data_IF_065849603090
#
_entry.id   IF_065849603090
#
_cell.length_a   1.000
_cell.length_b   1.000
_cell.length_c   1.000
_cell.angle_alpha   90.00
_cell.angle_beta   90.00
_cell.angle_gamma   90.00
#
_symmetry.space_group_name_H-M   'P 1'
#
loop_
_entity.id
_entity.type
_entity.pdbx_description
1 polymer ?
#
# COMPACT_ATOMS: atom_id res chain seq x y z
N UNK A 1 65.35 -14.67 -4.53
CA UNK A 1 66.19 -14.57 -4.85
C UNK A 1 66.76 -13.28 -4.99
N UNK A 2 67.05 -12.00 -4.17
CA UNK A 2 67.97 -10.91 -4.34
C UNK A 2 67.30 -9.87 -4.89
N UNK A 3 67.39 -8.31 -4.52
CA UNK A 3 67.74 -7.71 -3.55
C UNK A 3 67.20 -6.05 -3.96
N UNK A 4 67.13 -5.37 -3.13
CA UNK A 4 67.19 -3.62 -2.69
C UNK A 4 67.88 -3.25 -3.80
N UNK A 5 67.35 -2.32 -4.27
CA UNK A 5 68.18 -0.63 -3.50
C UNK A 5 67.47 0.34 -4.41
N UNK A 6 66.67 1.33 -3.47
CA UNK A 6 66.84 3.07 -3.75
C UNK A 6 66.57 3.76 -5.33
N UNK A 7 65.89 4.95 -5.39
CA UNK A 7 65.61 5.90 -4.23
C UNK A 7 65.85 7.44 -4.77
N UNK A 8 65.11 8.16 -4.57
CA UNK A 8 65.21 9.76 -5.21
C UNK A 8 64.75 10.47 -6.39
N UNK A 9 63.62 11.14 -6.56
CA UNK A 9 62.67 12.21 -7.03
C UNK A 9 64.03 13.28 -7.29
N UNK A 10 63.45 13.87 -8.76
CA UNK A 10 63.43 15.21 -8.89
C UNK A 10 62.45 16.01 -10.06
N UNK A 11 62.46 16.88 -10.09
CA UNK A 11 61.06 17.83 -10.77
C UNK A 11 61.31 18.07 -12.22
N UNK A 12 60.50 18.64 -13.09
CA UNK A 12 60.27 19.34 -14.35
C UNK A 12 59.39 19.94 -14.65
N UNK A 13 58.75 20.75 -14.71
CA UNK A 13 57.43 21.68 -14.98
C UNK A 13 57.62 22.15 -16.27
N UNK A 14 56.25 22.22 -17.55
CA UNK A 14 56.30 22.69 -18.25
C UNK A 14 54.70 21.48 -18.97
N UNK A 15 53.82 22.30 -19.75
CA UNK A 15 53.10 24.10 -19.62
C UNK A 15 51.90 23.51 -20.79
N UNK A 16 50.91 24.30 -20.25
CA UNK A 16 49.40 24.08 -20.51
C UNK A 16 49.11 25.09 -21.07
N UNK A 17 48.54 25.18 -22.91
CA UNK A 17 47.86 26.63 -23.56
C UNK A 17 46.84 26.41 -23.17
N UNK A 18 45.91 27.33 -22.65
CA UNK A 18 44.04 27.18 -22.72
C UNK A 18 43.57 28.48 -23.23
N UNK A 19 42.92 28.53 -24.73
CA UNK A 19 42.91 30.13 -24.81
C UNK A 19 41.29 30.13 -24.17
N UNK A 20 41.20 31.45 -23.65
CA UNK A 20 39.85 31.29 -22.80
C UNK A 20 39.16 32.47 -23.82
N UNK A 21 38.01 31.92 -24.21
CA UNK A 21 36.59 32.64 -24.95
C UNK A 21 35.83 32.96 -23.58
N UNK A 22 35.56 34.51 -23.79
CA UNK A 22 35.06 35.72 -22.90
C UNK A 22 33.38 35.26 -22.99
N UNK A 23 32.82 35.41 -21.85
CA UNK A 23 31.25 34.81 -21.84
C UNK A 23 30.81 36.24 -20.92
N UNK A 24 29.29 36.52 -21.09
CA UNK A 24 29.37 38.04 -20.57
C UNK A 24 28.85 37.66 -19.14
N UNK A 25 28.78 38.54 -18.35
CA UNK A 25 28.98 38.97 -16.68
C UNK A 25 27.25 38.91 -16.14
N UNK A 26 27.56 38.02 -15.59
CA UNK A 26 26.88 37.62 -13.99
C UNK A 26 27.57 38.33 -13.27
N UNK A 27 26.47 39.30 -12.59
CA UNK A 27 27.03 40.40 -11.68
C UNK A 27 27.40 39.50 -10.06
N UNK A 28 28.56 39.35 -9.98
CA UNK A 28 29.52 38.32 -9.34
C UNK A 28 30.25 39.69 -7.74
N UNK A 29 29.90 39.18 -6.57
CA UNK A 29 30.24 39.39 -5.58
C UNK A 29 31.75 38.36 -5.76
N UNK A 30 32.59 39.01 -4.50
CA UNK A 30 33.71 38.98 -4.20
C UNK A 30 33.51 36.89 -4.03
N UNK A 31 34.68 36.34 -4.99
CA UNK A 31 34.88 34.57 -4.69
C UNK A 31 36.09 34.70 -3.53
N UNK A 32 34.82 33.68 -2.74
CA UNK A 32 36.22 33.13 -1.15
C UNK A 32 36.17 31.94 -1.59
N UNK A 33 38.08 31.30 -1.51
CA UNK A 33 38.15 30.15 -1.87
C UNK A 33 38.67 29.64 -0.05
N UNK A 34 37.96 28.79 0.22
CA UNK A 34 37.83 27.75 1.45
C UNK A 34 39.42 26.83 1.46
N UNK A 35 40.06 26.51 3.00
CA UNK A 35 40.88 25.39 2.84
C UNK A 35 40.00 24.61 2.59
N UNK A 36 40.38 23.60 1.34
CA UNK A 36 39.26 22.69 0.84
C UNK A 36 39.04 22.71 -0.27
N UNK A 37 39.14 23.53 -1.14
CA UNK A 37 39.05 24.04 -2.48
C UNK A 37 37.38 24.46 -2.87
N UNK A 38 36.49 24.75 -1.67
CA UNK A 38 35.68 25.64 -2.07
C UNK A 38 35.22 26.69 -1.94
N UNK A 39 34.81 27.30 -3.19
CA UNK A 39 34.45 28.39 -3.47
C UNK A 39 33.08 28.70 -3.13
N UNK A 40 33.21 30.21 -2.36
CA UNK A 40 31.87 30.52 -1.86
C UNK A 40 31.69 32.37 -2.66
N UNK A 41 30.45 32.68 -2.92
CA UNK A 41 30.07 33.64 -3.16
C UNK A 41 29.91 34.77 -2.33
N UNK A 42 30.19 35.62 -2.10
CA UNK A 42 29.72 36.58 -0.88
C UNK A 42 31.19 37.47 -0.43
N UNK A 43 30.70 38.37 0.47
CA UNK A 43 31.79 39.53 1.09
C UNK A 43 32.03 38.95 2.31
N UNK A 44 33.54 39.19 2.67
CA UNK A 44 33.78 38.93 3.74
C UNK A 44 34.18 40.16 4.84
N UNK A 45 33.24 40.43 6.39
CA UNK A 45 32.73 40.98 6.87
C UNK A 45 34.10 40.48 8.16
N UNK A 46 35.00 41.96 8.85
CA UNK A 46 35.91 41.64 9.99
C UNK A 46 34.60 41.59 11.09
N UNK A 47 34.74 40.47 12.04
CA UNK A 47 34.01 40.51 13.51
C UNK A 47 34.89 41.42 14.48
N UNK A 48 33.61 42.29 14.63
CA UNK A 48 33.64 43.63 15.45
C UNK A 48 34.28 42.50 16.95
N UNK A 49 33.78 41.49 17.42
CA UNK A 49 33.76 41.15 18.51
C UNK A 49 35.16 39.70 18.91
N UNK A 50 35.26 39.57 17.84
CA UNK A 50 37.15 38.90 17.37
C UNK A 50 37.95 38.68 16.61
N UNK A 51 38.86 39.01 16.62
CA UNK A 51 39.73 39.35 15.23
C UNK A 51 40.12 38.17 15.01
N UNK A 52 39.86 36.87 15.43
CA UNK A 52 39.95 35.59 14.90
C UNK A 52 39.08 34.59 13.86
N UNK A 53 38.41 35.36 13.98
CA UNK A 53 36.65 34.89 13.05
C UNK A 53 36.63 36.30 12.30
N UNK A 54 36.12 35.89 10.48
CA UNK A 54 35.63 36.36 9.75
C UNK A 54 33.98 36.22 9.81
N UNK A 55 33.44 37.04 9.10
CA UNK A 55 31.86 37.03 8.84
C UNK A 55 31.63 36.95 7.32
N UNK A 56 31.22 36.03 6.76
CA UNK A 56 31.18 36.14 5.19
C UNK A 56 29.79 36.48 4.68
N UNK A 57 29.30 37.20 4.28
CA UNK A 57 27.86 37.82 3.86
C UNK A 57 27.52 36.88 2.25
N UNK A 58 26.80 35.82 1.88
CA UNK A 58 26.27 35.50 0.88
C UNK A 58 25.55 36.00 0.12
N UNK A 59 25.44 35.71 -1.25
CA UNK A 59 24.02 36.58 -1.63
C UNK A 59 23.01 35.96 -1.50
N UNK A 60 22.67 34.74 -1.49
CA UNK A 60 21.64 34.11 -0.60
C UNK A 60 21.99 33.75 0.88
N UNK A 61 21.14 33.95 1.73
CA UNK A 61 21.09 33.49 3.22
C UNK A 61 21.01 35.08 4.32
N UNK A 62 19.89 34.74 5.11
CA UNK A 62 19.91 35.75 5.86
C UNK A 62 20.60 36.30 6.90
N UNK A 63 21.83 35.16 7.25
CA UNK A 63 22.78 35.95 7.87
C UNK A 63 24.11 35.32 7.66
N UNK A 64 25.06 36.38 7.64
CA UNK A 64 26.40 36.17 7.46
C UNK A 64 27.03 34.52 8.27
N UNK A 65 27.58 34.26 7.35
CA UNK A 65 28.53 32.54 8.03
C UNK A 65 29.61 32.91 8.89
N UNK A 66 29.97 32.21 10.22
CA UNK A 66 31.21 32.64 10.83
C UNK A 66 32.05 31.48 10.09
N UNK A 67 33.43 31.86 10.12
CA UNK A 67 34.43 31.06 9.90
C UNK A 67 35.98 31.71 10.78
N UNK A 68 36.72 30.72 10.75
CA UNK A 68 37.75 30.92 11.79
C UNK A 68 39.21 31.63 10.82
N UNK A 69 39.42 32.71 10.69
CA UNK A 69 40.59 33.75 9.46
C UNK A 69 41.64 32.61 8.91
N UNK A 70 41.67 31.72 9.25
CA UNK A 70 42.97 30.70 8.82
C UNK A 70 42.46 29.97 7.77
N UNK A 71 40.79 29.79 8.05
CA UNK A 71 40.26 28.83 6.74
C UNK A 71 39.99 29.61 5.41
N UNK A 72 40.19 30.43 5.53
CA UNK A 72 40.27 31.77 3.68
C UNK A 72 41.29 31.69 3.47
N UNK A 73 41.45 30.85 2.25
CA UNK A 73 42.98 30.85 1.85
C UNK A 73 43.25 32.29 0.62
N UNK A 74 41.91 32.48 0.21
CA UNK A 74 42.07 33.67 -0.94
C UNK A 74 40.87 34.47 -1.18
N UNK A 75 40.67 35.43 -1.37
CA UNK A 75 39.55 36.43 -1.11
C UNK A 75 39.67 36.90 -2.61
N UNK A 76 39.15 36.64 -4.05
CA UNK A 76 39.09 37.30 -5.31
C UNK A 76 37.75 38.61 -5.17
N UNK A 77 38.40 39.69 -4.94
CA UNK A 77 37.45 41.19 -5.17
C UNK A 77 36.43 40.94 -6.47
N UNK A 78 35.07 41.21 -6.33
CA UNK A 78 34.76 41.35 -8.12
C UNK A 78 33.58 42.26 -7.46
N UNK A 79 33.36 43.14 -8.37
CA UNK A 79 32.10 44.04 -8.00
C UNK A 79 31.14 43.50 -8.08
N UNK A 80 30.25 43.71 -6.90
CA UNK A 80 28.94 42.87 -6.90
C UNK A 80 27.50 44.01 -6.10
N UNK A 81 26.27 43.03 -6.27
CA UNK A 81 25.13 44.23 -5.71
C UNK A 81 25.71 44.02 -3.85
N UNK A 82 25.98 43.31 -3.86
CA UNK A 82 26.47 43.23 -1.84
C UNK A 82 27.28 44.15 -1.56
N UNK A 83 28.29 45.11 -2.56
CA UNK A 83 29.39 46.05 -2.32
C UNK A 83 28.07 47.34 -2.11
N UNK A 84 27.55 47.58 -2.56
CA UNK A 84 26.37 48.54 -2.76
C UNK A 84 25.26 48.36 -1.58
N UNK A 85 25.10 46.99 -1.31
CA UNK A 85 24.77 46.77 -0.32
C UNK A 85 24.74 47.50 0.90
N UNK A 86 26.20 46.77 1.30
CA UNK A 86 26.85 47.45 2.21
C UNK A 86 26.95 48.90 2.79
N UNK A 87 27.16 49.75 1.70
CA UNK A 87 27.37 50.86 1.61
C UNK A 87 25.94 51.87 2.14
N UNK A 88 25.07 51.08 1.48
CA UNK A 88 23.72 51.86 1.67
C UNK A 88 23.30 51.37 3.34
N UNK A 89 23.41 50.20 3.87
CA UNK A 89 23.23 49.32 4.88
C UNK A 89 23.80 49.98 6.13
N UNK A 90 25.14 50.61 5.97
CA UNK A 90 26.06 51.32 7.07
C UNK A 90 25.44 52.60 7.70
N UNK A 91 24.80 53.33 6.77
CA UNK A 91 23.80 54.20 6.51
C UNK A 91 22.65 54.14 8.04
N UNK A 92 22.28 55.27 9.30
CA UNK A 92 21.55 55.33 10.09
C UNK A 92 20.22 55.51 9.67
N UNK A 93 19.40 54.54 10.11
CA UNK A 93 18.19 54.25 9.47
C UNK A 93 17.05 54.27 10.80
N UNK A 94 16.23 55.26 10.94
CA UNK A 94 15.47 55.83 12.65
C UNK A 94 13.99 55.43 12.19
N UNK A 95 13.44 55.02 10.92
CA UNK A 95 12.63 54.87 10.38
C UNK A 95 11.94 53.70 9.76
N UNK A 96 11.18 53.04 10.45
CA UNK A 96 10.71 51.64 9.29
C UNK A 96 10.44 52.36 8.10
N UNK A 97 10.01 53.35 7.20
CA UNK A 97 9.94 53.02 6.16
C UNK A 97 11.58 53.67 4.93
N UNK A 98 12.45 53.43 5.78
CA UNK A 98 13.74 53.76 5.24
C UNK A 98 14.70 52.44 5.31
N UNK A 99 14.23 51.41 6.42
CA UNK A 99 14.66 50.36 6.15
C UNK A 99 13.39 49.29 5.30
N UNK A 100 12.32 49.68 5.13
CA UNK A 100 11.58 48.90 3.74
C UNK A 100 12.71 49.36 2.34
N UNK A 101 12.57 50.67 2.28
CA UNK A 101 13.13 51.07 1.10
C UNK A 101 14.59 50.43 0.69
N UNK A 102 15.13 49.70 1.72
CA UNK A 102 16.56 49.40 1.22
C UNK A 102 16.07 47.80 1.01
N UNK A 103 14.78 47.37 1.55
CA UNK A 103 14.33 46.33 1.21
C UNK A 103 13.51 46.07 -0.56
N UNK A 104 13.35 46.96 -0.78
CA UNK A 104 12.52 47.19 -2.31
C UNK A 104 13.62 47.19 -3.11
N UNK A 105 15.01 47.96 -2.11
CA UNK A 105 16.58 48.03 -3.28
C UNK A 105 17.12 46.36 -4.03
N UNK A 106 17.12 46.24 -2.41
CA UNK A 106 17.67 44.70 -2.29
C UNK A 106 16.67 43.40 -3.37
N UNK A 107 15.40 43.51 -3.65
CA UNK A 107 14.34 43.18 -4.40
C UNK A 107 15.09 43.28 -5.97
N UNK A 108 15.12 44.41 -6.14
CA UNK A 108 15.72 44.71 -7.21
C UNK A 108 16.73 44.37 -7.51
N UNK A 109 17.98 44.15 -6.50
CA UNK A 109 18.97 43.72 -7.15
C UNK A 109 19.02 41.76 -7.15
N UNK A 110 17.83 40.83 -6.82
CA UNK A 110 18.17 39.89 -6.51
C UNK A 110 18.91 39.19 -5.35
N UNK A 111 18.64 40.27 -3.86
CA UNK A 111 19.30 39.93 -2.44
C UNK A 111 18.09 39.45 -1.94
N UNK A 112 16.99 38.55 -2.25
CA UNK A 112 15.53 38.28 -1.67
C UNK A 112 16.24 37.58 -0.04
N UNK A 113 16.79 37.57 0.35
CA UNK A 113 16.90 37.08 1.84
C UNK A 113 17.37 38.14 2.49
N UNK A 114 18.11 39.11 2.00
CA UNK A 114 18.58 40.36 2.70
C UNK A 114 17.28 41.12 3.07
N UNK A 115 16.70 41.12 1.76
CA UNK A 115 15.11 41.99 1.44
C UNK A 115 14.24 41.28 2.37
N UNK A 116 14.15 40.10 2.46
CA UNK A 116 13.15 39.55 4.25
C UNK A 116 13.44 40.17 5.79
N UNK A 117 15.31 40.29 5.72
CA UNK A 117 15.73 40.61 6.95
C UNK A 117 15.33 42.32 7.18
N UNK A 118 15.48 43.19 6.23
CA UNK A 118 15.04 44.20 5.99
C UNK A 118 13.48 44.68 6.55
N UNK A 119 12.45 43.91 5.90
CA UNK A 119 11.29 44.19 6.14
C UNK A 119 11.07 43.09 7.66
N UNK A 120 11.98 42.49 8.16
CA UNK A 120 11.63 41.51 9.55
C UNK A 120 12.17 43.10 10.60
N UNK A 121 13.35 43.37 9.97
CA UNK A 121 13.60 44.89 11.19
C UNK A 121 12.68 46.49 10.97
N UNK A 122 11.96 46.24 9.59
CA UNK A 122 10.83 47.75 9.49
C UNK A 122 9.37 47.31 10.62
N UNK A 123 9.36 45.68 10.74
CA UNK A 123 8.20 45.91 11.41
C UNK A 123 8.50 45.73 13.20
N UNK A 124 10.06 45.40 13.36
CA UNK A 124 10.22 45.66 14.63
C UNK A 124 10.50 46.61 15.34
N UNK A 125 10.54 48.17 14.19
CA UNK A 125 10.18 48.87 14.53
C UNK A 125 8.39 50.20 14.45
N UNK A 126 7.87 49.61 13.49
CA UNK A 126 6.66 49.27 13.60
C UNK A 126 5.75 47.97 12.92
N UNK A 127 5.25 47.67 14.23
CA UNK A 127 4.38 46.31 14.23
C UNK A 127 3.39 46.49 13.38
N UNK A 128 2.91 47.75 12.89
CA UNK A 128 1.80 48.16 11.94
C UNK A 128 1.72 48.38 10.27
N UNK A 129 3.15 48.48 10.18
CA UNK A 129 3.60 48.73 8.50
C UNK A 129 3.22 47.65 7.80
N UNK A 130 2.49 48.05 6.93
CA UNK A 130 1.65 47.18 5.97
C UNK A 130 2.33 46.96 4.79
N UNK A 131 3.21 47.20 4.12
CA UNK A 131 4.31 47.34 3.48
C UNK A 131 5.40 46.01 3.17
N UNK A 132 5.77 45.85 4.63
CA UNK A 132 6.79 45.03 5.39
C UNK A 132 5.91 43.77 5.27
N UNK A 133 4.88 43.85 5.52
CA UNK A 133 3.81 42.54 6.18
C UNK A 133 2.99 41.80 4.70
N UNK A 134 2.79 43.09 3.83
CA UNK A 134 2.37 42.63 2.69
C UNK A 134 3.83 41.79 1.73
N UNK A 135 5.09 42.43 1.94
CA UNK A 135 6.16 41.65 0.95
C UNK A 135 6.66 40.39 1.71
N UNK A 136 6.52 40.39 2.86
CA UNK A 136 6.80 39.05 3.72
C UNK A 136 5.62 37.94 3.77
N UNK A 137 4.94 38.73 2.44
CA UNK A 137 3.44 37.33 2.13
C UNK A 137 2.46 37.29 3.95
N UNK A 138 2.39 38.22 4.61
CA UNK A 138 1.41 38.24 5.97
C UNK A 138 0.30 38.11 5.56
N UNK A 139 -1.09 38.27 5.77
CA UNK A 139 -2.08 38.29 4.99
C UNK A 139 -3.11 39.14 6.63
N UNK A 140 -3.63 39.93 6.07
CA UNK A 140 -4.49 41.04 7.61
C UNK A 140 -5.95 40.39 7.43
N UNK A 141 -6.11 39.32 9.10
CA UNK A 141 -7.07 39.12 9.33
C UNK A 141 -7.43 39.21 10.52
N UNK A 142 -8.60 39.85 10.50
CA UNK A 142 -9.38 40.11 11.63
C UNK A 142 -8.74 41.80 12.51
N UNK A 143 -8.03 42.41 11.78
CA UNK A 143 -7.11 43.77 12.31
C UNK A 143 -6.12 43.26 12.81
N UNK A 144 -5.31 41.94 12.63
CA UNK A 144 -3.90 41.48 13.29
C UNK A 144 -3.35 40.79 11.65
N UNK A 145 -1.91 41.32 11.51
CA UNK A 145 -1.13 40.38 10.50
C UNK A 145 -1.17 38.95 11.19
N UNK A 146 -1.31 37.98 10.38
CA UNK A 146 -0.73 36.61 10.31
C UNK A 146 -0.24 36.38 9.60
N UNK A 147 1.26 35.31 9.54
CA UNK A 147 2.03 34.74 8.76
C UNK A 147 1.06 33.54 8.02
N UNK A 148 1.02 33.26 6.29
CA UNK A 148 0.57 32.29 6.06
C UNK A 148 0.11 30.94 7.01
N UNK A 149 1.20 30.58 7.42
CA UNK A 149 1.40 29.38 8.39
C UNK A 149 0.35 29.87 9.86
N UNK A 150 0.37 30.87 10.56
CA UNK A 150 -0.73 30.93 11.20
C UNK A 150 -2.00 31.38 11.12
N UNK A 151 -1.86 31.68 9.75
CA UNK A 151 -3.42 31.83 9.06
C UNK A 151 -4.59 30.75 8.54
N UNK A 152 -3.56 29.49 8.06
CA UNK A 152 -3.93 28.01 8.13
C UNK A 152 -3.99 27.50 9.41
N UNK A 153 -3.37 27.71 10.70
CA UNK A 153 -3.52 27.42 11.97
C UNK A 153 -5.46 28.41 12.61
N UNK A 154 -5.26 29.58 12.34
CA UNK A 154 -6.59 30.02 12.68
C UNK A 154 -7.72 29.18 11.86
N UNK A 155 -7.69 28.49 10.86
CA UNK A 155 -8.67 28.00 9.71
C UNK A 155 -8.87 26.50 10.25
N UNK A 156 -7.78 26.18 11.49
CA UNK A 156 -8.09 24.83 12.09
C UNK A 156 -7.12 23.80 11.63
N UNK A 157 -5.87 24.12 10.65
CA UNK A 157 -5.37 23.22 10.11
C UNK A 157 -3.81 23.45 11.11
N UNK A 158 -3.56 22.12 10.83
CA UNK A 158 -2.34 21.55 11.42
C UNK A 158 -0.84 20.95 10.61
N UNK A 159 0.15 21.59 10.85
CA UNK A 159 1.08 20.88 9.82
C UNK A 159 1.80 19.41 10.59
N UNK A 160 1.70 18.76 9.88
CA UNK A 160 2.18 17.02 9.95
C UNK A 160 3.05 16.81 9.00
N UNK A 161 3.91 15.96 8.84
CA UNK A 161 5.16 15.76 7.75
C UNK A 161 5.24 16.83 7.09
N UNK A 162 5.43 18.49 7.24
CA UNK A 162 5.12 19.11 6.42
C UNK A 162 3.61 19.07 4.99
N UNK A 163 2.85 18.75 5.22
CA UNK A 163 1.07 18.88 4.68
C UNK A 163 0.43 19.58 6.14
N UNK A 164 -0.59 20.45 5.11
CA UNK A 164 -1.14 20.96 6.40
C UNK A 164 -2.35 19.89 6.28
N UNK A 165 -3.02 19.37 7.63
CA UNK A 165 -4.27 18.72 7.80
C UNK A 165 -5.05 19.44 8.91
N UNK A 166 -6.33 18.68 8.60
CA UNK A 166 -7.18 18.83 10.03
C UNK A 166 -6.94 17.91 11.26
N UNK A 167 -6.97 19.04 12.11
CA UNK A 167 -6.95 18.39 13.48
C UNK A 167 -6.86 16.75 13.49
N UNK A 168 -8.67 16.92 13.20
CA UNK A 168 -9.12 14.96 12.89
C UNK A 168 -7.99 14.06 12.08
N UNK A 169 -8.11 15.01 10.79
CA UNK A 169 -7.03 13.86 10.06
C UNK A 169 -5.73 13.62 10.42
N UNK A 170 -5.35 14.59 11.27
CA UNK A 170 -4.11 14.19 11.78
C UNK A 170 -4.18 13.22 12.75
N UNK A 171 -5.11 13.42 13.74
CA UNK A 171 -5.31 12.38 14.77
C UNK A 171 -5.61 10.92 14.50
N UNK A 172 -6.59 10.85 12.89
CA UNK A 172 -7.06 9.31 12.78
C UNK A 172 -5.28 9.32 12.03
N UNK A 173 -4.58 10.06 11.61
CA UNK A 173 -3.47 9.40 10.80
C UNK A 173 -2.30 8.60 11.99
N UNK A 174 -2.42 9.10 13.06
CA UNK A 174 -1.50 8.90 14.70
C UNK A 174 -2.15 7.87 14.75
N UNK A 175 -3.35 7.90 14.96
CA UNK A 175 -3.94 6.72 15.72
C UNK A 175 -3.64 5.11 14.53
N UNK A 176 -3.85 5.63 13.20
CA UNK A 176 -3.41 4.32 12.22
C UNK A 176 -1.71 4.15 12.54
N UNK A 177 -0.94 5.12 12.45
CA UNK A 177 0.78 4.76 12.70
C UNK A 177 0.67 3.78 13.94
N UNK A 178 0.28 4.28 15.25
CA UNK A 178 0.28 3.95 16.65
C UNK A 178 -0.14 2.29 16.29
N UNK A 179 -1.47 2.34 16.03
CA UNK A 179 -2.10 1.17 15.89
C UNK A 179 -1.08 -0.14 14.48
N UNK A 180 -0.71 0.83 14.08
CA UNK A 180 0.48 -0.46 13.07
C UNK A 180 1.73 -0.33 13.69
N UNK A 181 2.32 0.36 14.81
CA UNK A 181 3.29 0.30 15.45
C UNK A 181 3.28 -0.72 16.46
N UNK A 182 1.84 -0.97 17.46
CA UNK A 182 1.42 -2.02 17.84
C UNK A 182 1.49 -3.44 17.61
N UNK A 183 0.43 -3.30 16.50
CA UNK A 183 0.16 -4.19 15.59
C UNK A 183 1.88 -5.17 15.02
N UNK A 184 2.62 -4.42 15.34
CA UNK A 184 3.96 -4.58 14.43
C UNK A 184 4.77 -5.31 15.38
N UNK A 185 4.43 -5.11 16.92
CA UNK A 185 4.97 -5.12 18.16
C UNK A 185 4.63 -6.62 18.49
N UNK A 186 3.00 -6.99 18.34
CA UNK A 186 2.50 -8.12 18.92
C UNK A 186 2.67 -9.15 17.67
N UNK A 187 3.24 -8.56 16.26
CA UNK A 187 3.63 -9.59 15.13
C UNK A 187 4.88 -9.95 15.85
N UNK A 188 5.79 -9.49 15.72
CA UNK A 188 6.78 -10.10 16.51
C UNK A 188 7.25 -10.66 17.39
N UNK A 189 5.87 -10.65 18.51
CA UNK A 189 5.86 -11.29 19.64
C UNK A 189 5.06 -12.54 19.50
N UNK A 190 3.98 -12.45 18.71
CA UNK A 190 3.53 -13.72 18.31
C UNK A 190 4.37 -14.67 17.26
N UNK A 191 5.11 -14.48 16.65
CA UNK A 191 6.26 -14.81 15.44
C UNK A 191 6.93 -16.07 17.26
N UNK A 192 7.94 -14.96 17.87
CA UNK A 192 8.07 -15.90 18.68
C UNK A 192 7.81 -16.43 19.95
N UNK A 193 6.42 -16.73 20.08
CA UNK A 193 5.68 -17.19 20.20
C UNK A 193 5.57 -19.21 20.01
N UNK A 194 5.34 -18.60 18.13
CA UNK A 194 5.02 -19.82 17.36
C UNK A 194 6.13 -20.85 16.91
N UNK A 195 7.27 -19.97 17.05
CA UNK A 195 8.57 -20.66 17.17
C UNK A 195 9.16 -21.39 18.53
N UNK A 196 8.58 -21.21 19.35
CA UNK A 196 8.45 -21.86 20.73
C UNK A 196 7.20 -22.77 21.12
N UNK A 197 6.24 -22.55 20.57
CA UNK A 197 5.08 -23.74 19.95
C UNK A 197 6.02 -25.15 19.38
N UNK A 198 6.33 -24.82 18.00
CA UNK A 198 6.33 -25.56 16.87
C UNK A 198 7.98 -26.36 17.50
N UNK A 199 8.94 -25.47 17.72
CA UNK A 199 10.35 -26.24 18.28
C UNK A 199 10.82 -25.83 19.33
N UNK A 200 9.93 -25.61 20.20
CA UNK A 200 10.23 -25.90 21.71
C UNK A 200 10.73 -26.98 22.39
N UNK A 201 11.04 -26.94 23.58
CA UNK A 201 11.43 -28.06 24.92
C UNK A 201 9.80 -28.29 25.35
N UNK A 202 9.67 -29.25 25.98
CA UNK A 202 7.96 -29.62 26.22
C UNK A 202 7.28 -28.50 27.00
N UNK A 203 8.34 -27.98 27.76
CA UNK A 203 8.03 -27.05 29.25
C UNK A 203 7.63 -25.24 28.29
N UNK A 204 8.82 -24.83 27.34
CA UNK A 204 8.98 -23.73 26.77
C UNK A 204 7.47 -23.68 26.03
N UNK A 205 6.98 -25.07 24.92
CA UNK A 205 6.12 -25.55 24.72
C UNK A 205 4.66 -25.33 25.24
N UNK A 206 4.21 -25.37 26.37
CA UNK A 206 3.27 -25.25 27.27
C UNK A 206 3.37 -23.89 27.68
N UNK A 207 5.03 -22.77 28.21
CA UNK A 207 4.57 -21.80 28.29
C UNK A 207 4.08 -20.71 27.04
N UNK A 208 4.28 -21.35 25.81
CA UNK A 208 4.29 -20.59 24.52
C UNK A 208 2.85 -20.47 24.67
N UNK A 209 2.48 -21.95 24.82
CA UNK A 209 0.83 -21.58 24.25
C UNK A 209 -0.14 -21.07 25.74
N UNK A 210 0.72 -21.29 26.86
CA UNK A 210 -0.08 -20.16 27.84
C UNK A 210 -0.10 -19.00 27.31
N UNK A 211 0.69 -18.41 26.93
CA UNK A 211 0.98 -16.98 26.89
C UNK A 211 0.66 -16.31 25.78
N UNK A 212 0.26 -17.50 24.96
CA UNK A 212 -0.93 -17.18 23.90
C UNK A 212 -2.00 -16.91 24.20
N UNK A 213 -2.62 -18.02 24.98
CA UNK A 213 -3.59 -18.03 25.84
C UNK A 213 -4.35 -16.89 26.78
N UNK A 214 -3.48 -16.28 27.47
CA UNK A 214 -3.31 -14.65 28.29
C UNK A 214 -3.65 -13.43 27.25
N UNK A 215 -3.16 -13.74 26.19
CA UNK A 215 -3.44 -12.66 25.36
C UNK A 215 -4.78 -11.97 25.45
N UNK A 216 -5.45 -10.77 25.84
CA UNK A 216 -6.30 -9.90 25.83
C UNK A 216 -6.86 -8.90 24.58
N UNK A 217 -5.33 -8.42 24.33
CA UNK A 217 -5.46 -6.97 23.30
C UNK A 217 -6.33 -7.31 22.36
N UNK A 218 -7.00 -6.54 21.52
CA UNK A 218 -7.62 -6.21 20.32
C UNK A 218 -7.22 -6.34 19.45
N UNK A 219 -5.75 -5.60 19.72
CA UNK A 219 -4.69 -4.94 18.59
C UNK A 219 -4.00 -6.20 18.36
N UNK A 220 -4.11 -7.20 19.13
CA UNK A 220 -3.20 -8.43 18.41
C UNK A 220 -4.25 -9.38 17.76
N UNK A 221 -5.43 -9.68 17.65
CA UNK A 221 -6.32 -10.18 16.84
C UNK A 221 -5.88 -10.12 15.54
N UNK A 222 -5.18 -9.22 14.95
CA UNK A 222 -4.70 -9.40 13.43
C UNK A 222 -3.57 -9.74 13.23
N UNK A 223 -2.81 -9.37 13.86
CA UNK A 223 -1.16 -10.54 14.30
C UNK A 223 -1.24 -12.11 14.39
N UNK A 224 -2.23 -12.41 15.24
CA UNK A 224 -2.43 -13.32 15.36
C UNK A 224 -2.89 -14.55 14.76
N UNK A 225 -4.68 -13.72 13.80
CA UNK A 225 -4.65 -14.38 12.40
C UNK A 225 -3.82 -14.76 11.54
N UNK A 226 -2.93 -13.37 11.46
CA UNK A 226 -1.71 -13.72 10.39
C UNK A 226 -0.92 -14.86 10.44
N UNK A 227 -0.14 -14.82 11.78
CA UNK A 227 0.86 -15.46 12.07
C UNK A 227 0.43 -17.59 12.50
N UNK A 228 -0.71 -17.37 13.07
CA UNK A 228 -1.42 -18.82 13.50
C UNK A 228 -2.04 -18.89 12.81
N UNK A 229 -2.73 -18.72 11.96
CA UNK A 229 -3.79 -18.89 10.92
C UNK A 229 -3.94 -19.72 9.95
N UNK A 230 -2.37 -20.01 9.65
CA UNK A 230 -2.06 -20.84 8.44
C UNK A 230 -1.40 -22.58 9.12
N UNK A 231 -1.23 -22.59 10.29
CA UNK A 231 -0.59 -23.24 10.57
C UNK A 231 -1.05 -24.65 11.29
N UNK A 232 -0.75 -25.87 11.61
CA UNK A 232 -1.25 -27.26 11.58
C UNK A 232 -2.60 -27.02 12.69
N UNK A 233 -3.26 -28.00 12.55
CA UNK A 233 -4.70 -28.24 13.29
C UNK A 233 -4.41 -27.52 14.49
N UNK A 234 -3.47 -28.42 15.75
CA UNK A 234 -3.39 -27.82 17.20
C UNK A 234 -3.58 -26.53 17.62
N UNK A 235 -2.44 -25.77 16.70
CA UNK A 235 -2.32 -24.39 16.63
C UNK A 235 -3.32 -23.07 15.66
N UNK A 236 -4.21 -24.31 15.10
CA UNK A 236 -5.68 -23.00 14.65
C UNK A 236 -6.47 -23.17 15.72
N UNK A 237 -6.35 -24.27 16.45
CA UNK A 237 -7.77 -24.68 17.56
C UNK A 237 -7.35 -23.92 18.80
N UNK A 238 -5.62 -23.70 18.88
CA UNK A 238 -4.91 -22.73 20.15
C UNK A 238 -5.51 -21.27 19.73
N UNK A 239 -5.83 -21.07 18.26
CA UNK A 239 -6.15 -19.84 17.94
C UNK A 239 -7.03 -19.28 18.20
N UNK A 240 -8.01 -20.21 18.22
CA UNK A 240 -9.53 -20.44 17.90
C UNK A 240 -9.96 -20.30 19.30
N UNK A 241 -9.46 -20.86 20.53
CA UNK A 241 -9.54 -20.45 22.32
C UNK A 241 -8.92 -19.27 22.16
N UNK A 242 -7.94 -18.54 21.78
CA UNK A 242 -7.14 -17.28 22.46
C UNK A 242 -8.21 -15.95 21.84
N UNK A 243 -8.77 -16.43 20.76
CA UNK A 243 -9.84 -15.53 20.14
C UNK A 243 -11.15 -15.32 20.90
N UNK A 244 -11.17 -16.29 21.48
CA UNK A 244 -12.56 -16.64 21.87
C UNK A 244 -12.53 -16.24 23.74
N UNK A 245 -11.25 -15.88 24.09
CA UNK A 245 -11.34 -15.14 25.21
C UNK A 245 -10.93 -13.67 24.89
N UNK A 246 -10.60 -12.96 23.90
CA UNK A 246 -10.83 -11.59 23.88
C UNK A 246 -12.25 -11.13 23.39
N UNK A 247 -12.36 -10.24 24.25
CA UNK A 247 -13.97 -9.86 24.26
C UNK A 247 -14.06 -8.84 23.07
N UNK A 248 -15.54 -8.64 22.62
CA UNK A 248 -16.01 -7.42 21.49
C UNK A 248 -15.87 -7.95 20.40
N UNK A 249 -16.57 -6.88 19.32
CA UNK A 249 -17.10 -7.04 18.42
C UNK A 249 -16.13 -7.49 16.93
N UNK A 250 -14.80 -7.32 17.55
CA UNK A 250 -13.38 -7.82 16.95
C UNK A 250 -13.49 -9.11 16.68
N UNK A 251 -13.05 -9.22 17.40
CA UNK A 251 -12.89 -11.01 18.34
C UNK A 251 -14.11 -11.52 17.84
N UNK A 252 -15.46 -11.34 17.40
CA UNK A 252 -16.15 -12.18 16.81
C UNK A 252 -16.26 -12.30 15.66
N UNK A 253 -16.21 -11.23 15.01
CA UNK A 253 -15.96 -11.08 13.30
C UNK A 253 -14.41 -11.70 12.41
N UNK A 254 -13.68 -12.00 14.06
CA UNK A 254 -12.26 -12.71 13.16
C UNK A 254 -12.61 -14.02 13.79
N UNK A 255 -13.26 -14.81 14.45
CA UNK A 255 -13.61 -16.10 14.34
C UNK A 255 -14.66 -16.57 13.49
N UNK A 256 -15.47 -15.32 12.94
CA UNK A 256 -15.99 -15.48 11.41
C UNK A 256 -15.51 -15.86 10.62
N UNK A 257 -14.36 -14.74 10.41
CA UNK A 257 -13.52 -15.10 9.47
C UNK A 257 -13.07 -16.30 9.21
N UNK A 258 -12.12 -16.84 10.48
CA UNK A 258 -11.46 -17.81 10.67
C UNK A 258 -12.48 -19.12 10.03
N UNK A 259 -13.90 -19.19 10.73
CA UNK A 259 -14.74 -20.69 10.22
C UNK A 259 -14.83 -20.44 8.96
N UNK A 260 -15.65 -19.34 8.37
CA UNK A 260 -15.41 -19.71 7.15
C UNK A 260 -14.36 -20.22 6.35
N UNK A 261 -13.24 -19.58 6.44
CA UNK A 261 -11.90 -20.18 5.54
C UNK A 261 -11.41 -21.43 6.45
N UNK A 262 -11.59 -21.73 7.35
CA UNK A 262 -11.51 -22.92 7.75
C UNK A 262 -11.74 -24.34 7.03
N UNK A 263 -11.01 -25.67 6.58
CA UNK A 263 -10.77 -26.41 6.15
C UNK A 263 -11.22 -27.80 6.66
N UNK A 264 -10.39 -27.59 7.53
CA UNK A 264 -10.68 -29.11 8.95
C UNK A 264 -11.83 -28.74 9.76
N UNK A 265 -12.68 -29.87 10.17
CA UNK A 265 -14.15 -30.14 10.25
C UNK A 265 -13.71 -29.99 12.16
N UNK A 266 -12.95 -30.68 12.74
CA UNK A 266 -12.30 -30.67 13.75
C UNK A 266 -12.05 -29.01 14.52
N UNK A 267 -11.19 -28.30 13.49
CA UNK A 267 -10.72 -27.10 13.84
C UNK A 267 -11.75 -26.45 13.46
N UNK A 268 -13.00 -26.85 12.67
CA UNK A 268 -14.12 -25.79 12.36
C UNK A 268 -14.88 -26.01 13.72
N UNK A 269 -15.30 -26.71 14.34
CA UNK A 269 -15.94 -27.43 15.51
C UNK A 269 -15.28 -26.64 16.76
N UNK A 270 -14.16 -26.40 16.84
CA UNK A 270 -13.63 -25.60 17.88
C UNK A 270 -13.75 -23.85 18.05
N UNK A 271 -13.71 -23.91 17.17
CA UNK A 271 -14.04 -22.27 16.46
C UNK A 271 -15.79 -22.07 16.81
N UNK A 272 -16.46 -23.08 16.41
CA UNK A 272 -17.91 -23.01 16.24
C UNK A 272 -18.37 -23.09 17.74
N UNK A 273 -17.44 -23.54 18.78
CA UNK A 273 -17.53 -23.78 20.22
C UNK A 273 -17.84 -22.12 21.07
N UNK A 274 -16.81 -21.64 20.62
CA UNK A 274 -16.00 -20.46 20.91
C UNK A 274 -17.35 -19.08 20.39
N UNK A 275 -17.83 -19.50 19.12
CA UNK A 275 -18.54 -18.55 18.59
C UNK A 275 -20.23 -18.44 19.79
N UNK A 276 -20.11 -20.14 19.68
CA UNK A 276 -21.38 -19.85 20.13
C UNK A 276 -21.49 -19.48 21.62
N UNK A 277 -20.20 -19.41 22.69
CA UNK A 277 -20.43 -18.47 23.88
C UNK A 277 -20.64 -16.83 23.79
N UNK A 278 -20.71 -16.48 22.60
CA UNK A 278 -20.70 -14.92 22.20
C UNK A 278 -21.49 -14.52 21.61
N UNK A 279 -23.10 -15.35 21.79
CA UNK A 279 -24.55 -15.23 20.98
C UNK A 279 -24.63 -13.45 21.07
N UNK A 280 -24.45 -13.46 19.68
CA UNK A 280 -24.23 -12.02 19.25
C UNK A 280 -24.98 -11.72 17.65
N UNK A 281 -26.06 -10.89 18.03
CA UNK A 281 -27.04 -10.72 16.42
C UNK A 281 -25.99 -10.35 15.59
N UNK A 282 -24.86 -9.90 15.17
CA UNK A 282 -23.89 -9.07 14.62
C UNK A 282 -22.95 -10.46 13.71
N UNK A 283 -23.06 -11.40 14.46
CA UNK A 283 -22.25 -12.89 13.59
C UNK A 283 -23.48 -13.82 13.21
N UNK A 284 -24.76 -13.61 12.96
CA UNK A 284 -25.70 -14.00 12.64
C UNK A 284 -26.03 -13.43 11.13
N UNK A 285 -25.84 -12.11 11.06
CA UNK A 285 -26.32 -11.17 10.17
C UNK A 285 -25.01 -11.55 9.31
N UNK A 286 -23.48 -11.45 10.20
CA UNK A 286 -22.24 -11.72 9.15
C UNK A 286 -22.27 -13.07 8.38
N UNK A 287 -22.76 -14.28 8.76
CA UNK A 287 -22.89 -15.54 8.36
C UNK A 287 -24.21 -15.77 6.98
N UNK A 288 -25.17 -14.95 7.41
CA UNK A 288 -26.28 -14.53 6.38
C UNK A 288 -25.74 -13.86 4.98
N UNK A 289 -24.91 -13.05 5.18
CA UNK A 289 -23.98 -12.22 4.16
C UNK A 289 -23.44 -13.25 3.77
N UNK A 290 -22.31 -14.35 4.25
CA UNK A 290 -21.76 -15.02 3.49
C UNK A 290 -22.64 -16.28 2.72
N UNK A 291 -23.63 -16.24 2.53
CA UNK A 291 -24.20 -17.45 2.11
C UNK A 291 -24.81 -16.79 0.48
N UNK A 292 -23.88 -15.54 0.02
CA UNK A 292 -24.51 -14.81 -1.04
C UNK A 292 -23.19 -14.91 -1.72
N UNK A 293 -21.99 -15.60 -1.22
CA UNK A 293 -20.60 -15.48 -1.79
C UNK A 293 -20.38 -16.72 -3.24
N UNK A 294 -19.79 -15.89 -3.87
CA UNK A 294 -19.19 -17.12 -5.03
C UNK A 294 -18.57 -18.35 -5.04
N UNK A 295 -17.99 -18.18 -3.50
CA UNK A 295 -17.43 -19.76 -2.97
C UNK A 295 -18.29 -20.41 -2.63
N UNK A 296 -18.64 -21.60 -3.07
CA UNK A 296 -19.25 -22.45 -2.28
C UNK A 296 -19.08 -23.45 -1.00
N UNK A 297 -17.29 -23.22 -1.09
CA UNK A 297 -16.83 -23.67 0.40
C UNK A 297 -17.07 -22.66 1.59
N UNK A 298 -17.52 -21.24 0.95
CA UNK A 298 -17.83 -20.64 2.14
C UNK A 298 -19.17 -19.82 2.59
N UNK A 299 -20.33 -20.45 1.21
CA UNK A 299 -22.03 -20.49 1.30
C UNK A 299 -22.21 -22.04 2.52
N UNK A 300 -21.52 -22.97 1.99
CA UNK A 300 -21.60 -24.56 3.28
C UNK A 300 -20.66 -23.72 4.26
N UNK A 301 -19.84 -23.71 4.58
CA UNK A 301 -19.24 -23.55 5.88
C UNK A 301 -20.49 -22.48 6.46
N UNK A 302 -20.84 -21.13 5.89
CA UNK A 302 -21.68 -20.23 6.44
C UNK A 302 -23.21 -21.10 7.30
N UNK A 303 -23.44 -21.71 6.71
CA UNK A 303 -25.06 -22.51 6.41
C UNK A 303 -24.51 -23.60 7.37
N UNK A 304 -23.46 -24.09 7.79
CA UNK A 304 -22.80 -25.42 8.73
C UNK A 304 -22.77 -24.67 10.08
N UNK A 305 -22.40 -23.25 9.91
CA UNK A 305 -22.59 -22.53 11.02
C UNK A 305 -23.84 -22.05 11.75
N UNK A 306 -24.21 -21.30 10.68
CA UNK A 306 -25.37 -21.00 11.30
C UNK A 306 -26.76 -22.23 11.79
N UNK A 307 -26.32 -23.36 11.43
CA UNK A 307 -27.46 -24.82 12.08
C UNK A 307 -26.50 -24.77 13.73
N UNK A 308 -25.10 -24.98 13.12
CA UNK A 308 -24.08 -25.33 14.73
C UNK A 308 -24.52 -23.69 15.55
N UNK A 309 -24.79 -22.78 15.42
CA UNK A 309 -25.42 -22.03 16.54
C UNK A 309 -26.68 -21.55 17.33
N UNK A 310 -27.51 -22.91 15.83
CA UNK A 310 -28.79 -22.81 16.44
C UNK A 310 -29.67 -21.12 16.02
N UNK A 311 -29.15 -20.92 14.90
CA UNK A 311 -29.57 -19.60 14.34
C UNK A 311 -30.99 -19.97 13.38
N UNK A 312 -32.27 -19.89 13.94
CA UNK A 312 -33.76 -19.98 13.45
C UNK A 312 -33.83 -18.53 12.29
N UNK A 313 -33.51 -17.87 12.79
CA UNK A 313 -33.89 -16.34 12.39
C UNK A 313 -32.95 -16.50 10.99
N UNK A 314 -32.45 -17.14 10.35
CA UNK A 314 -31.33 -17.09 9.42
C UNK A 314 -32.17 -18.19 8.38
N UNK A 315 -33.31 -18.88 8.62
CA UNK A 315 -34.30 -19.90 7.74
C UNK A 315 -34.40 -18.97 6.80
N UNK A 316 -35.31 -18.21 6.70
CA UNK A 316 -35.71 -17.96 5.62
C UNK A 316 -35.08 -16.81 3.99
N UNK A 317 -33.08 -16.89 4.46
CA UNK A 317 -32.52 -16.45 3.61
C UNK A 317 -31.47 -17.72 3.30
N UNK A 318 -31.91 -18.77 3.78
CA UNK A 318 -30.96 -20.26 3.22
C UNK A 318 -31.52 -21.16 1.81
N UNK A 319 -32.60 -21.21 1.94
CA UNK A 319 -33.40 -21.18 0.59
C UNK A 319 -32.76 -20.69 -0.94
N UNK A 320 -32.76 -19.52 -0.66
CA UNK A 320 -32.26 -18.86 -1.89
C UNK A 320 -29.81 -19.76 -2.08
N UNK A 321 -29.82 -19.65 -1.19
CA UNK A 321 -27.97 -20.44 -1.27
C UNK A 321 -28.63 -21.56 -1.33
N UNK A 322 -29.33 -22.40 -1.45
CA UNK A 322 -29.45 -24.41 -1.76
C UNK A 322 -28.69 -24.29 -3.02
N UNK A 323 -28.92 -23.60 -4.26
CA UNK A 323 -28.21 -24.02 -5.69
C UNK A 323 -27.32 -22.66 -5.79
N UNK A 324 -25.35 -22.96 -6.54
CA UNK A 324 -25.19 -21.81 -6.54
C UNK A 324 -24.79 -22.15 -8.36
N UNK A 325 -24.81 -21.06 -8.72
CA UNK A 325 -24.39 -21.25 -9.82
C UNK A 325 -22.73 -20.40 -9.93
N UNK A 326 -21.64 -21.21 -10.42
CA UNK A 326 -20.26 -20.92 -10.76
C UNK A 326 -20.13 -20.72 -12.37
N UNK A 327 -20.15 -19.21 -12.41
CA UNK A 327 -19.42 -19.11 -14.27
C UNK A 327 -18.12 -19.71 -14.42
N UNK A 328 -17.67 -20.46 -15.08
CA UNK A 328 -16.09 -20.68 -14.91
C UNK A 328 -16.00 -20.58 -16.77
N UNK A 329 -14.79 -20.23 -17.05
CA UNK A 329 -14.27 -20.18 -18.72
C UNK A 329 -13.18 -22.07 -18.64
N UNK A 330 -14.01 -22.33 -19.56
CA UNK A 330 -13.55 -23.85 -19.75
C UNK A 330 -13.07 -23.65 -21.17
N UNK A 331 -11.63 -24.51 -21.24
CA UNK A 331 -11.53 -24.39 -22.99
C UNK A 331 -11.85 -25.69 -23.43
N UNK A 332 -12.88 -25.90 -24.19
CA UNK A 332 -13.72 -27.33 -25.25
C UNK A 332 -12.85 -27.26 -25.82
N UNK A 333 -12.82 -28.66 -26.70
CA UNK A 333 -12.10 -28.93 -27.68
C UNK A 333 -13.06 -28.51 -29.01
N UNK A 334 -12.52 -27.72 -29.91
CA UNK A 334 -13.11 -27.00 -31.21
C UNK A 334 -13.80 -28.59 -31.74
N UNK A 335 -15.20 -28.69 -31.46
CA UNK A 335 -15.73 -30.30 -32.50
C UNK A 335 -16.48 -29.22 -33.40
N UNK A 336 -15.54 -29.17 -34.42
CA UNK A 336 -15.29 -28.90 -36.05
C UNK A 336 -16.30 -29.86 -36.23
N UNK A 337 -18.01 -29.96 -35.75
CA UNK A 337 -19.02 -30.14 -36.81
C UNK A 337 -18.30 -30.09 -38.33
N UNK A 338 -18.37 -31.42 -39.18
CA UNK A 338 -17.94 -31.91 -40.63
C UNK A 338 -18.90 -31.14 -41.28
N UNK A 339 -19.01 -30.77 -42.66
CA UNK A 339 -19.91 -29.92 -43.19
C UNK A 339 -20.55 -28.56 -42.86
N UNK A 340 -20.23 -27.32 -43.62
CA UNK A 340 -20.62 -26.57 -43.79
C UNK A 340 -20.03 -25.62 -44.13
N UNK A 341 -20.44 -25.04 -46.03
CA UNK A 341 -19.92 -24.18 -46.57
C UNK A 341 -18.66 -23.14 -45.61
N UNK A 342 -18.03 -22.44 -46.54
CA UNK A 342 -16.87 -21.42 -46.49
C UNK A 342 -18.07 -20.34 -46.53
N UNK A 343 -18.18 -20.04 -44.81
CA UNK A 343 -18.66 -18.33 -44.63
C UNK A 343 -17.59 -17.88 -44.02
N UNK A 344 -16.86 -16.39 -44.98
CA UNK A 344 -15.70 -15.66 -44.76
C UNK A 344 -16.33 -15.10 -43.88
N UNK A 345 -16.19 -15.03 -42.67
CA UNK A 345 -16.39 -13.93 -41.09
C UNK A 345 -14.65 -13.27 -41.08
N UNK A 346 -15.13 -12.10 -40.87
CA UNK A 346 -13.93 -11.17 -40.84
C UNK A 346 -13.61 -11.23 -40.05
N UNK A 347 -12.81 -12.37 -39.27
CA UNK A 347 -12.24 -12.58 -38.13
C UNK A 347 -10.42 -12.23 -38.37
N UNK A 348 -9.63 -11.75 -37.39
CA UNK A 348 -8.31 -10.98 -37.73
C UNK A 348 -7.44 -12.91 -37.11
N UNK A 349 -6.21 -12.65 -37.43
CA UNK A 349 -5.15 -13.85 -36.98
C UNK A 349 -5.19 -14.60 -35.68
N UNK A 350 -5.55 -15.78 -36.15
CA UNK A 350 -5.91 -16.70 -34.68
C UNK A 350 -4.51 -16.63 -33.89
N UNK A 351 -4.78 -16.91 -32.51
CA UNK A 351 -3.49 -16.34 -31.68
C UNK A 351 -2.64 -17.92 -31.72
N UNK A 352 -1.13 -17.68 -32.06
CA UNK A 352 0.01 -18.42 -32.44
C UNK A 352 0.42 -18.92 -30.81
N UNK A 353 0.38 -20.09 -31.04
CA UNK A 353 1.02 -21.33 -29.66
C UNK A 353 2.65 -20.48 -29.21
N UNK A 354 2.69 -20.61 -27.95
CA UNK A 354 4.16 -19.35 -27.83
C UNK A 354 4.71 -20.78 -26.88
N UNK A 355 4.00 -21.77 -26.06
CA UNK A 355 5.04 -22.84 -25.65
C UNK A 355 3.56 -23.95 -25.29
N UNK A 356 4.24 -25.09 -24.77
CA UNK A 356 3.59 -25.90 -24.21
C UNK A 356 4.30 -26.80 -23.65
N UNK A 357 3.70 -27.47 -22.32
CA UNK A 357 4.33 -28.64 -21.37
C UNK A 357 2.86 -29.38 -20.79
N UNK A 358 3.31 -30.07 -20.04
CA UNK A 358 2.06 -31.34 -19.32
C UNK A 358 1.86 -30.56 -18.21
N UNK A 359 1.76 -29.26 -18.26
CA UNK A 359 1.27 -28.09 -17.18
C UNK A 359 0.25 -26.91 -17.65
N UNK A 360 0.89 -26.36 -18.87
CA UNK A 360 -0.02 -25.18 -19.38
C UNK A 360 0.03 -24.94 -20.47
N UNK A 361 -0.77 -24.14 -21.50
CA UNK A 361 -0.54 -23.93 -22.93
C UNK A 361 -0.73 -22.27 -23.28
N UNK A 362 0.77 -22.18 -23.56
CA UNK A 362 0.51 -20.29 -23.87
C UNK A 362 0.64 -20.23 -24.76
N UNK A 363 -0.47 -18.89 -25.24
CA UNK A 363 -0.94 -18.61 -26.47
C UNK A 363 -0.62 -17.07 -26.27
N UNK A 364 0.32 -16.66 -27.61
CA UNK A 364 0.26 -15.29 -28.21
C UNK A 364 -1.10 -14.45 -29.03
N UNK A 365 -1.59 -13.72 -28.26
CA UNK A 365 -2.45 -12.97 -28.72
C UNK A 365 -1.56 -11.87 -29.90
N UNK A 366 -2.61 -11.98 -30.88
CA UNK A 366 -2.45 -10.84 -31.85
C UNK A 366 -1.82 -9.87 -31.76
N UNK A 367 -0.71 -9.00 -32.48
CA UNK A 367 -0.12 -7.95 -32.37
C UNK A 367 -0.99 -6.69 -31.86
N UNK A 368 -1.62 -6.07 -30.60
CA UNK A 368 -2.03 -4.97 -30.52
C UNK A 368 -1.01 -3.63 -31.26
N UNK A 369 -1.62 -2.82 -32.85
CA UNK A 369 -1.17 -1.87 -33.59
C UNK A 369 -1.61 -0.35 -32.95
N UNK A 370 -0.93 0.19 -32.82
CA UNK A 370 -1.25 1.91 -32.01
C UNK A 370 0.19 2.79 -32.60
N UNK A 371 -0.03 3.87 -32.68
CA UNK A 371 1.24 4.82 -33.38
C UNK A 371 2.00 4.45 -32.57
N UNK A 372 3.01 3.75 -34.02
CA UNK A 372 4.49 4.07 -33.28
C UNK A 372 4.89 2.48 -32.32
N UNK A 373 3.93 2.02 -31.59
CA UNK A 373 4.13 1.10 -30.42
C UNK A 373 3.17 -0.31 -31.11
N UNK A 374 3.66 -1.66 -31.13
CA UNK A 374 2.83 -2.80 -31.41
C UNK A 374 3.48 -3.96 -29.82
N UNK A 375 2.14 -4.52 -29.59
CA UNK A 375 2.38 -4.72 -28.20
C UNK A 375 2.02 -6.09 -28.89
N UNK A 376 2.32 -7.46 -27.58
CA UNK A 376 1.46 -8.70 -27.89
C UNK A 376 2.04 -9.13 -26.65
N UNK A 377 0.20 -9.80 -26.44
CA UNK A 377 0.30 -10.44 -25.20
C UNK A 377 0.16 -11.89 -25.36
N UNK A 378 0.04 -12.12 -23.60
CA UNK A 378 0.22 -13.58 -24.29
C UNK A 378 -0.32 -14.08 -23.44
N UNK A 379 -1.32 -15.12 -22.98
CA UNK A 379 -2.09 -15.88 -21.63
C UNK A 379 -2.11 -17.31 -21.65
N UNK A 380 -1.73 -18.01 -20.63
CA UNK A 380 -1.44 -19.35 -20.18
C UNK A 380 -2.55 -20.13 -19.71
N UNK A 381 -2.85 -20.75 -20.12
CA UNK A 381 -3.85 -21.60 -19.26
C UNK A 381 -3.40 -22.94 -19.16
N UNK A 382 -3.88 -23.78 -18.09
CA UNK A 382 -3.93 -25.08 -17.11
C UNK A 382 -3.94 -25.93 -18.20
N UNK A 383 -3.30 -26.73 -18.84
CA UNK A 383 -3.81 -27.88 -19.49
C UNK A 383 -3.30 -29.32 -18.77
N UNK A 384 -3.92 -30.37 -18.26
CA UNK A 384 -3.97 -31.63 -18.38
C UNK A 384 -4.24 -32.54 -19.17
N UNK A 385 -3.84 -33.40 -19.60
CA UNK A 385 -3.42 -34.81 -19.95
C UNK A 385 -3.04 -34.90 -21.43
N UNK A 386 -2.02 -34.94 -22.04
CA UNK A 386 -1.43 -35.39 -23.35
C UNK A 386 -1.60 -36.71 -23.40
N UNK A 387 -2.41 -37.46 -22.76
CA UNK A 387 -2.20 -39.33 -22.60
C UNK A 387 -3.02 -39.75 -23.64
N UNK A 388 -3.94 -38.71 -24.82
CA UNK A 388 -4.85 -39.39 -25.94
C UNK A 388 -4.90 -39.42 -27.26
N UNK A 389 -3.29 -38.63 -27.52
CA UNK A 389 -3.08 -38.38 -28.74
C UNK A 389 -2.52 -39.55 -29.39
N UNK A 390 -3.14 -39.86 -30.46
CA UNK A 390 -2.40 -41.17 -31.02
C UNK A 390 -1.40 -41.04 -31.29
N UNK A 391 -0.67 -42.31 -31.18
CA UNK A 391 1.40 -42.42 -30.95
C UNK A 391 1.14 -41.34 -32.60
N UNK A 392 2.40 -40.35 -32.66
CA UNK A 392 3.36 -39.74 -33.96
C UNK A 392 4.33 -38.78 -32.96
N UNK A 393 4.79 -39.22 -32.44
CA UNK A 393 6.24 -38.42 -31.76
C UNK A 393 6.79 -37.90 -33.02
N UNK A 394 7.02 -36.78 -32.98
CA UNK A 394 8.57 -36.39 -32.86
C UNK A 394 8.93 -35.35 -32.03
N UNK A 395 9.38 -35.41 -30.47
CA UNK A 395 10.19 -34.36 -30.26
C UNK A 395 11.75 -34.93 -30.33
N UNK A 396 12.20 -34.38 -31.54
CA UNK A 396 13.41 -34.18 -31.85
C UNK A 396 13.77 -32.84 -32.05
N UNK A 397 15.18 -32.83 -30.79
CA UNK A 397 16.00 -31.12 -30.66
C UNK A 397 16.50 -31.29 -31.85
N UNK A 398 17.17 -30.37 -32.33
CA UNK A 398 17.27 -28.92 -32.71
C UNK A 398 17.93 -28.57 -33.57
N UNK A 399 17.68 -27.38 -34.35
CA UNK A 399 18.06 -26.78 -35.45
C UNK A 399 17.31 -25.63 -36.61
N UNK A 400 18.02 -24.64 -36.86
CA UNK A 400 17.34 -23.88 -37.17
C UNK A 400 17.39 -23.93 -38.78
N UNK A 401 16.84 -24.13 -39.53
CA UNK A 401 16.61 -24.47 -40.79
C UNK A 401 15.46 -23.24 -41.68
N UNK A 402 15.96 -22.22 -42.45
CA UNK A 402 14.88 -21.22 -43.07
C UNK A 402 14.58 -21.92 -44.22
N UNK A 403 13.32 -21.74 -44.37
CA UNK A 403 12.65 -21.93 -45.29
C UNK A 403 12.51 -23.50 -45.70
N UNK A 404 11.19 -24.10 -45.41
CA UNK A 404 10.37 -25.07 -46.42
C UNK A 404 9.12 -25.04 -45.68
N UNK A 405 8.02 -24.32 -46.51
CA UNK A 405 6.86 -23.90 -45.96
C UNK A 405 5.75 -25.48 -46.27
N UNK A 406 6.08 -26.04 -45.69
CA UNK A 406 4.27 -27.02 -45.16
C UNK A 406 3.22 -26.21 -45.42
N UNK A 407 2.36 -26.30 -46.44
CA UNK A 407 0.95 -25.76 -46.82
C UNK A 407 0.32 -27.35 -46.60
N UNK A 408 0.26 -27.99 -45.30
CA UNK A 408 -0.56 -29.09 -44.85
C UNK A 408 -1.44 -28.66 -44.10
N UNK A 409 -2.99 -28.90 -44.98
CA UNK A 409 -4.19 -28.63 -43.83
C UNK A 409 -4.40 -29.37 -42.83
N UNK A 410 -3.84 -28.50 -41.38
CA UNK A 410 -4.44 -28.85 -40.45
C UNK A 410 -4.70 -27.74 -39.49
N UNK A 411 -5.74 -26.73 -39.81
CA UNK A 411 -6.30 -25.88 -39.07
C UNK A 411 -7.18 -26.00 -38.01
N UNK A 412 -5.95 -26.98 -36.63
CA UNK A 412 -6.64 -27.23 -35.11
C UNK A 412 -7.10 -25.88 -34.66
N UNK A 413 -7.97 -25.44 -34.68
CA UNK A 413 -8.63 -24.42 -33.78
C UNK A 413 -8.64 -25.05 -32.63
N UNK A 414 -7.48 -24.00 -32.02
CA UNK A 414 -7.06 -24.34 -30.82
C UNK A 414 -8.48 -24.48 -30.25
N UNK A 415 -8.44 -25.07 -28.60
CA UNK A 415 -9.56 -25.05 -27.17
C UNK A 415 -10.12 -23.63 -27.41
N UNK A 416 -11.26 -23.32 -27.31
CA UNK A 416 -12.30 -21.82 -27.54
C UNK A 416 -12.72 -21.67 -26.34
N UNK A 417 -12.02 -20.72 -25.19
CA UNK A 417 -13.16 -20.33 -24.40
C UNK A 417 -13.96 -19.87 -24.28
N UNK A 418 -15.02 -20.90 -23.11
CA UNK A 418 -16.67 -20.95 -23.34
C UNK A 418 -16.81 -20.69 -22.14
N UNK A 419 -17.84 -19.89 -21.15
CA UNK A 419 -18.39 -19.47 -19.95
C UNK A 419 -18.80 -20.87 -19.84
N UNK A 420 -18.75 -21.61 -19.14
CA UNK A 420 -19.95 -22.79 -18.67
C UNK A 420 -20.25 -22.60 -17.25
N UNK A 421 -21.69 -22.30 -17.13
CA UNK A 421 -22.19 -22.20 -15.59
C UNK A 421 -22.12 -23.82 -14.82
N UNK A 422 -21.36 -23.94 -14.09
CA UNK A 422 -21.40 -25.12 -13.26
C UNK A 422 -22.79 -25.20 -12.02
N UNK A 423 -23.36 -25.60 -12.15
CA UNK A 423 -24.92 -25.79 -10.79
C UNK A 423 -24.27 -26.73 -9.77
N UNK A 424 -24.03 -26.16 -8.53
CA UNK A 424 -23.50 -26.64 -7.46
C UNK A 424 -25.00 -26.82 -6.25
N UNK A 425 -24.93 -28.33 -6.01
CA UNK A 425 -26.03 -28.17 -4.94
C UNK A 425 -25.39 -28.02 -3.76
N UNK A 426 -25.83 -27.24 -2.69
CA UNK A 426 -25.26 -26.78 -1.39
C UNK A 426 -25.71 -27.90 -0.33
N UNK A 427 -25.17 -28.97 0.05
CA UNK A 427 -25.34 -29.88 0.99
C UNK A 427 -25.39 -29.48 1.91
N UNK A 428 -24.76 -28.62 3.00
CA UNK A 428 -24.82 -28.27 4.60
C UNK A 428 -26.09 -26.95 4.31
N UNK A 429 -26.48 -26.54 3.20
CA UNK A 429 -27.05 -25.50 3.45
C UNK A 429 -28.92 -26.33 3.43
N UNK A 430 -28.57 -27.54 2.42
CA UNK A 430 -30.07 -28.38 2.58
C UNK A 430 -29.79 -28.84 4.57
N UNK A 431 -28.65 -29.64 4.81
CA UNK A 431 -28.29 -30.19 5.71
C UNK A 431 -28.70 -29.10 7.31
N UNK A 432 -28.49 -27.88 7.09
CA UNK A 432 -28.59 -26.36 7.95
C UNK A 432 -30.67 -26.46 7.97
N UNK A 433 -31.29 -25.98 6.64
CA UNK A 433 -32.71 -26.58 6.75
C UNK A 433 -33.19 -27.26 7.37
N UNK A 434 -32.92 -28.43 7.14
CA UNK A 434 -33.16 -30.18 7.83
C UNK A 434 -33.28 -29.66 9.18
N UNK A 435 -32.05 -29.56 9.76
CA UNK A 435 -32.13 -28.86 10.84
C UNK A 435 -32.08 -28.41 11.93
N UNK A 436 -32.72 -26.88 11.54
CA UNK A 436 -33.31 -26.07 12.08
C UNK A 436 -34.80 -25.93 12.18
N UNK A 437 -35.75 -26.42 10.93
CA UNK A 437 -36.87 -26.43 11.00
C UNK A 437 -37.75 -28.23 10.99
N UNK A 438 -37.12 -29.17 10.86
CA UNK A 438 -37.30 -30.45 11.06
C UNK A 438 -38.40 -30.98 9.56
N UNK A 439 -38.07 -29.97 8.67
CA UNK A 439 -38.75 -30.09 7.29
C UNK A 439 -37.54 -30.65 6.49
N UNK A 440 -38.02 -31.10 4.89
CA UNK A 440 -36.94 -31.53 3.97
C UNK A 440 -37.78 -31.34 2.64
N UNK A 441 -37.68 -30.18 1.96
CA UNK A 441 -38.18 -30.43 0.34
C UNK A 441 -37.28 -30.64 -0.49
N UNK A 442 -36.12 -31.01 -0.46
CA UNK A 442 -34.61 -30.94 -1.35
C UNK A 442 -33.88 -29.69 -1.37
N UNK A 443 -33.66 -30.01 -2.61
CA UNK A 443 -32.64 -28.46 -3.20
C UNK A 443 -33.79 -27.64 -3.89
N UNK A 444 -35.49 -27.99 -3.84
CA UNK A 444 -36.62 -27.28 -3.92
C UNK A 444 -36.13 -25.87 -3.88
N UNK A 445 -35.61 -24.74 -3.90
CA UNK A 445 -36.14 -23.30 -3.27
C UNK A 445 -37.10 -23.01 -3.34
N UNK A 446 -38.39 -22.76 -4.16
CA UNK A 446 -39.48 -22.32 -4.31
C UNK A 446 -40.35 -23.12 -3.35
N UNK A 447 -40.21 -24.60 -2.95
CA UNK A 447 -41.52 -25.38 -2.18
C UNK A 447 -40.41 -24.82 -0.94
N UNK A 448 -39.56 -24.46 -0.80
CA UNK A 448 -38.92 -23.72 1.18
C UNK A 448 -39.72 -22.74 1.54
N UNK A 449 -39.37 -21.60 0.31
CA UNK A 449 -40.22 -20.31 0.10
C UNK A 449 -41.69 -20.46 0.60
N UNK A 450 -42.48 -21.14 -0.03
CA UNK A 450 -43.86 -21.33 0.14
C UNK A 450 -44.16 -21.90 1.91
N UNK A 451 -43.53 -23.05 1.99
CA UNK A 451 -43.76 -23.29 3.41
C UNK A 451 -43.47 -22.53 4.14
N UNK A 452 -42.18 -21.87 3.72
CA UNK A 452 -41.46 -20.74 5.58
C UNK A 452 -42.45 -19.46 5.29
N UNK A 453 -43.31 -18.74 4.08
CA UNK A 453 -44.56 -18.22 4.03
C UNK A 453 -45.54 -18.55 4.78
N UNK A 454 -45.57 -19.55 4.48
CA UNK A 454 -47.23 -20.26 4.75
C UNK A 454 -47.58 -20.84 6.67
N UNK A 455 -45.70 -21.41 7.23
CA UNK A 455 -45.87 -21.96 8.32
C UNK A 455 -44.79 -21.78 9.36
N UNK A 456 -43.42 -21.20 8.69
CA UNK A 456 -42.48 -20.72 9.62
C UNK A 456 -42.65 -19.90 10.70
N UNK A 457 -42.26 -20.21 12.06
CA UNK A 457 -42.57 -19.10 12.77
C UNK A 457 -40.99 -19.27 13.75
N UNK A 458 -40.59 -18.08 14.02
CA UNK A 458 -38.85 -18.26 14.01
C UNK A 458 -38.86 -18.45 15.88
N UNK A 459 -40.25 -18.01 16.45
CA UNK A 459 -40.59 -18.01 18.16
C UNK A 459 -41.95 -18.93 18.37
N UNK A 460 -41.43 -20.37 17.76
CA UNK A 460 -42.50 -20.86 18.35
C UNK A 460 -43.30 -20.70 20.19
N UNK A 461 -44.82 -20.60 19.76
CA UNK A 461 -45.34 -19.90 21.29
C UNK A 461 -45.30 -21.02 22.00
N UNK A 462 -45.07 -21.59 23.13
CA UNK A 462 -44.84 -22.68 24.14
C UNK A 462 -45.96 -23.44 24.12
N UNK A 463 -46.14 -24.48 23.72
CA UNK A 463 -47.62 -25.16 23.67
C UNK A 463 -48.17 -24.82 25.22
N UNK A 464 -50.15 -24.58 24.93
CA UNK A 464 -50.08 -23.99 26.55
C UNK A 464 -50.35 -25.36 26.84
N UNK A 465 -49.79 -26.11 27.81
CA UNK A 465 -50.22 -27.25 28.59
C UNK A 465 -51.37 -26.70 29.16
N UNK A 466 -52.59 -27.02 29.17
CA UNK A 466 -53.97 -27.18 29.72
C UNK A 466 -53.11 -28.00 30.84
N UNK A 467 -53.07 -28.06 32.14
CA UNK A 467 -53.30 -28.86 33.28
C UNK A 467 -54.76 -29.72 33.07
N UNK A 468 -53.78 -30.96 32.91
CA UNK A 468 -55.53 -31.76 32.68
C UNK A 468 -56.01 -32.27 34.34
N UNK A 469 -57.41 -32.04 34.62
CA UNK A 469 -57.79 -32.03 35.75
C UNK A 469 -57.74 -33.24 36.59
#
# INVERSE_FOLDING_TARGET
MRHHVGGKATLGLAGLLALAAAAPGEAAADTIVLRGGVELQGKVLKDPKDPRHVRVLLMKGKRPLQFDASQIVEVIPRPGPLDDYLVRSAKPRDGAREEYDLAAWCDRNQLDDLATVHCEAALALDPGFEPAHKRLGHVLHQGKWLTADELRVTQGLVKYHGKWMSEEEKAKLEEKSQLGSTQAAWLRRIKLLRLAILNGAPDRRREAENEVMLIRDKEAIAPMLKVLGGDDPPVRILLAHALGRIEGKEASRALVSLILAEPETDVRGAILAELAERDQPPIVAQLVKSLRSGDVRTVNRAAWTLAGLNAVAAVPELPAALVTSVERVVMLPNEGSGQGLASVSPAGPSPALLALNNNYIAYLTPPTVGPGVVAYGAYSVPFYNLGQLPIGNPIASPGPTPGTSVSGGMSSRGPIPRIVNDTYQNTEVLAALTRLTGQDFGYDASAWRRWIKASFNPHPRPARRVDQP
#
